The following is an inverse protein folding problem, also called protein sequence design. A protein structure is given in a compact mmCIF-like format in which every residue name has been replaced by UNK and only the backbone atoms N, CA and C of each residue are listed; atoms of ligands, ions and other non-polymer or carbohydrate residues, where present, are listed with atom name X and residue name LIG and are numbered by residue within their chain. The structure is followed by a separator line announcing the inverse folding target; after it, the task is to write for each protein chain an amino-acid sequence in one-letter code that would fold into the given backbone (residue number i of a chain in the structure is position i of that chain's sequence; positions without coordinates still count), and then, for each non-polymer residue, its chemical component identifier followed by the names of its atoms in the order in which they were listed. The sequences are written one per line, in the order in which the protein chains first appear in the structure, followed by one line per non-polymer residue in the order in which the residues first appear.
data_IF_501868594066
#
_entry.id   IF_501868594066
#
_cell.length_a   1.000
_cell.length_b   1.000
_cell.length_c   1.000
_cell.angle_alpha   90.00
_cell.angle_beta   90.00
_cell.angle_gamma   90.00
#
_symmetry.space_group_name_H-M   'P 1'
#
loop_
_entity.id
_entity.type
_entity.pdbx_description
1 polymer ?
#
# COMPACT_ATOMS: atom_id res chain seq x y z
N UNK A 1 15.61 -41.25 27.45
CA UNK A 1 15.14 -41.36 26.03
C UNK A 1 14.34 -39.33 25.73
N UNK A 2 14.97 -38.79 24.76
CA UNK A 2 14.58 -37.75 24.90
C UNK A 2 13.27 -37.88 23.72
N UNK A 3 11.99 -37.73 24.28
CA UNK A 3 10.85 -37.39 23.88
C UNK A 3 10.82 -36.45 22.23
N UNK A 4 10.79 -37.60 21.22
CA UNK A 4 10.67 -37.26 19.39
C UNK A 4 9.22 -36.44 19.64
N UNK A 5 8.63 -35.68 19.78
CA UNK A 5 7.83 -34.81 19.38
C UNK A 5 7.83 -35.21 17.67
N UNK A 6 6.43 -35.90 16.95
CA UNK A 6 6.41 -36.36 16.05
C UNK A 6 6.15 -34.35 15.03
N UNK A 7 7.76 -34.26 13.94
CA UNK A 7 7.43 -33.30 13.04
C UNK A 7 6.22 -32.67 12.72
N UNK A 8 5.73 -31.92 13.10
CA UNK A 8 4.81 -31.14 12.96
C UNK A 8 4.26 -31.00 11.37
N UNK A 9 3.51 -31.32 10.90
CA UNK A 9 3.38 -31.14 9.46
C UNK A 9 2.67 -29.88 9.25
N UNK A 10 3.38 -29.10 8.15
CA UNK A 10 3.32 -27.71 7.63
C UNK A 10 2.21 -27.63 7.37
N UNK A 11 1.47 -28.38 6.45
CA UNK A 11 -0.05 -28.04 6.42
C UNK A 11 -1.06 -28.38 6.62
N UNK A 12 -0.95 -28.94 8.31
CA UNK A 12 -1.83 -29.13 9.16
C UNK A 12 -2.12 -27.62 10.01
N UNK A 13 -0.70 -27.45 10.42
CA UNK A 13 -1.08 -25.74 11.08
C UNK A 13 -1.23 -24.76 10.19
N UNK A 14 -0.80 -24.90 8.71
CA UNK A 14 -1.36 -23.91 8.35
C UNK A 14 -2.85 -24.11 7.62
N UNK A 15 -3.59 -24.92 7.91
CA UNK A 15 -5.04 -25.44 7.66
C UNK A 15 -5.29 -25.01 9.30
N UNK A 16 -4.90 -25.32 10.44
CA UNK A 16 -5.38 -24.67 11.70
C UNK A 16 -5.37 -23.32 11.71
N UNK A 17 -4.40 -22.45 11.08
CA UNK A 17 -4.56 -21.19 11.08
C UNK A 17 -5.43 -20.26 10.20
N UNK A 18 -5.66 -21.12 9.22
CA UNK A 18 -6.70 -20.75 7.91
C UNK A 18 -8.32 -20.60 9.18
N UNK A 19 -8.55 -21.82 9.99
CA UNK A 19 -9.57 -21.96 10.35
C UNK A 19 -10.00 -21.03 11.41
N UNK A 20 -8.39 -20.63 12.43
CA UNK A 20 -8.69 -19.37 13.06
C UNK A 20 -9.07 -18.12 12.85
N UNK A 21 -8.24 -17.87 11.07
CA UNK A 21 -8.27 -16.90 10.11
C UNK A 21 -10.45 -16.66 9.97
N UNK A 22 -10.24 -17.63 9.38
CA UNK A 22 -12.12 -18.03 9.03
C UNK A 22 -13.58 -17.64 9.82
N UNK A 23 -12.51 -18.18 10.87
CA UNK A 23 -14.04 -18.40 12.26
C UNK A 23 -13.76 -16.45 12.62
N UNK A 24 -13.23 -15.63 11.89
CA UNK A 24 -14.30 -14.48 11.74
C UNK A 24 -14.18 -13.37 13.18
N UNK A 25 -14.55 -12.57 13.65
CA UNK A 25 -14.51 -11.77 15.10
C UNK A 25 -13.02 -11.12 15.11
N UNK A 26 -13.06 -10.72 15.96
CA UNK A 26 -11.99 -9.57 16.70
C UNK A 26 -11.05 -10.28 16.53
N UNK A 27 -9.89 -10.25 16.18
CA UNK A 27 -8.34 -10.44 16.09
C UNK A 27 -7.62 -11.13 17.49
N UNK A 28 -7.89 -10.14 18.23
CA UNK A 28 -7.17 -10.02 19.75
C UNK A 28 -7.59 -11.51 20.63
N UNK A 29 -8.27 -11.61 20.59
CA UNK A 29 -8.97 -12.92 21.14
C UNK A 29 -8.04 -14.17 20.79
N UNK A 30 -7.91 -14.92 19.43
CA UNK A 30 -7.20 -15.56 18.40
C UNK A 30 -6.04 -15.23 18.63
N UNK A 31 -5.07 -13.81 18.96
CA UNK A 31 -3.84 -13.51 18.74
C UNK A 31 -3.58 -14.10 20.49
N UNK A 32 -3.83 -13.61 21.50
CA UNK A 32 -4.09 -14.26 22.81
C UNK A 32 -4.12 -15.87 23.04
N UNK A 33 -4.28 -16.33 22.16
CA UNK A 33 -4.77 -17.74 22.07
C UNK A 33 -3.35 -18.71 21.48
N UNK A 34 -2.84 -17.34 20.35
CA UNK A 34 -1.73 -18.25 19.93
C UNK A 34 -0.84 -17.72 20.70
N UNK A 35 -0.58 -16.87 21.27
CA UNK A 35 0.81 -16.43 22.55
C UNK A 35 0.45 -17.27 23.54
N UNK A 36 -0.46 -17.81 24.11
CA UNK A 36 -0.36 -18.65 24.88
C UNK A 36 0.08 -20.15 24.46
N UNK A 37 -0.71 -20.76 23.25
CA UNK A 37 -0.52 -22.15 22.64
C UNK A 37 -0.02 -21.45 21.18
N UNK A 38 1.46 -21.69 20.81
CA UNK A 38 1.99 -20.90 19.73
C UNK A 38 1.60 -21.82 18.50
N UNK A 39 1.43 -23.36 18.50
CA UNK A 39 0.81 -24.61 17.27
C UNK A 39 -0.76 -24.09 17.30
N UNK A 40 -0.85 -23.43 16.18
CA UNK A 40 -2.56 -23.74 15.67
C UNK A 40 -3.40 -24.34 15.87
N UNK A 41 -2.50 -25.68 15.58
CA UNK A 41 -3.85 -27.20 15.69
C UNK A 41 -3.82 -27.41 17.41
N UNK A 42 -2.89 -27.27 18.00
CA UNK A 42 -3.08 -27.73 19.56
C UNK A 42 -3.88 -26.29 19.81
N UNK A 43 -3.66 -25.10 19.59
CA UNK A 43 -4.47 -24.18 19.85
C UNK A 43 -6.20 -24.18 19.76
N UNK A 44 -6.64 -24.57 18.38
CA UNK A 44 -7.81 -24.93 17.91
C UNK A 44 -8.82 -26.18 19.04
N UNK A 45 -7.45 -27.34 19.41
CA UNK A 45 -7.91 -28.07 20.03
C UNK A 45 -8.55 -28.12 20.83
N UNK A 46 -7.84 -27.23 22.01
CA UNK A 46 -7.92 -26.90 23.12
C UNK A 46 -9.55 -26.06 23.42
N UNK A 47 -10.25 -26.41 23.32
CA UNK A 47 -11.56 -25.96 23.59
C UNK A 47 -11.43 -24.95 25.50
N UNK A 48 -11.11 -25.03 26.54
CA UNK A 48 -10.71 -24.17 27.55
C UNK A 48 -9.53 -22.86 27.19
N UNK A 49 -8.70 -23.30 26.36
CA UNK A 49 -8.02 -22.52 25.88
C UNK A 49 -8.82 -21.01 25.09
N UNK A 50 -9.35 -21.33 24.26
CA UNK A 50 -10.17 -20.98 23.63
C UNK A 50 -10.89 -19.89 24.12
N UNK A 51 -12.22 -20.35 25.24
CA UNK A 51 -13.15 -19.84 26.10
C UNK A 51 -11.95 -18.52 27.16
N UNK A 52 -11.22 -18.95 27.86
CA UNK A 52 -10.18 -18.03 28.64
C UNK A 52 -9.52 -17.25 28.05
N UNK A 53 -9.47 -17.08 26.41
CA UNK A 53 -8.47 -16.17 25.52
C UNK A 53 -9.95 -15.47 25.11
N UNK A 54 -11.03 -15.50 25.41
CA UNK A 54 -12.25 -14.76 24.94
C UNK A 54 -12.67 -14.89 23.73
N UNK A 55 -12.22 -16.22 22.83
CA UNK A 55 -13.25 -16.17 21.84
C UNK A 55 -14.47 -16.70 21.92
N UNK A 56 -15.64 -15.91 21.20
CA UNK A 56 -17.19 -16.24 21.49
C UNK A 56 -17.91 -17.56 21.30
N UNK A 57 -18.62 -18.14 21.44
CA UNK A 57 -19.63 -19.32 21.38
C UNK A 57 -19.55 -19.39 19.35
N UNK A 58 -19.94 -18.24 19.02
CA UNK A 58 -20.04 -18.04 17.52
C UNK A 58 -18.54 -18.81 16.83
N UNK A 59 -17.80 -17.82 17.07
CA UNK A 59 -15.95 -18.35 16.94
C UNK A 59 -15.91 -20.09 17.17
N UNK A 60 -16.44 -20.27 18.77
CA UNK A 60 -16.15 -21.91 19.24
C UNK A 60 -16.87 -22.64 17.72
N UNK A 61 -18.01 -22.29 17.70
CA UNK A 61 -18.74 -23.12 16.80
C UNK A 61 -18.61 -23.11 15.33
N UNK A 62 -17.70 -22.14 14.91
CA UNK A 62 -17.17 -22.02 13.54
C UNK A 62 -15.68 -23.04 13.66
N UNK A 63 -14.89 -22.94 14.19
CA UNK A 63 -14.24 -23.84 14.61
C UNK A 63 -14.42 -25.55 14.86
N UNK A 64 -15.35 -25.80 15.12
CA UNK A 64 -15.71 -27.22 15.24
C UNK A 64 -16.75 -27.69 14.03
N UNK A 65 -17.64 -26.91 13.36
CA UNK A 65 -18.00 -26.79 11.90
C UNK A 65 -17.04 -27.57 11.01
N UNK A 66 -18.64 -27.84 9.52
CA UNK A 66 -17.64 -27.96 8.25
C UNK A 66 -16.88 -26.58 7.97
N UNK A 67 -15.65 -27.13 7.10
CA UNK A 67 -15.03 -25.49 7.11
C UNK A 67 -15.92 -25.43 5.46
N UNK A 68 -16.20 -23.93 5.51
CA UNK A 68 -16.91 -23.21 4.69
C UNK A 68 -15.76 -23.40 3.12
N UNK A 69 -16.56 -22.78 1.91
CA UNK A 69 -16.24 -22.92 1.00
C UNK A 69 -14.91 -22.24 0.34
N UNK A 70 -14.86 -21.08 1.27
CA UNK A 70 -14.06 -20.02 1.63
C UNK A 70 -13.29 -20.77 1.84
N UNK A 71 -12.36 -21.79 2.36
CA UNK A 71 -11.51 -22.33 3.29
C UNK A 71 -10.71 -23.49 2.12
N UNK A 72 -11.37 -23.74 1.12
CA UNK A 72 -11.16 -24.76 0.09
C UNK A 72 -10.09 -23.59 -0.96
N UNK A 73 -10.72 -22.31 -1.09
CA UNK A 73 -10.39 -22.09 -1.96
C UNK A 73 -9.47 -20.95 -1.29
N UNK A 74 -9.21 -20.01 -0.33
CA UNK A 74 -8.13 -20.23 0.47
C UNK A 74 -7.11 -21.18 0.56
N UNK A 75 -6.81 -22.37 0.59
CA UNK A 75 -6.13 -23.52 0.66
C UNK A 75 -5.42 -23.88 -0.97
N UNK A 76 -6.30 -23.63 -1.84
CA UNK A 76 -6.21 -24.05 -3.21
C UNK A 76 -5.09 -22.46 -3.61
N UNK A 77 -5.72 -21.25 -3.28
CA UNK A 77 -5.05 -20.43 -3.71
C UNK A 77 -3.19 -20.19 -2.96
N UNK A 78 -3.33 -20.83 -1.47
CA UNK A 78 -2.11 -20.87 -1.22
C UNK A 78 -1.14 -22.46 -1.61
N UNK A 79 -1.42 -23.21 -2.38
CA UNK A 79 -0.41 -24.21 -3.67
C UNK A 79 -0.02 -23.19 -4.64
N UNK A 80 -0.08 -22.14 -5.01
CA UNK A 80 0.24 -21.44 -6.09
C UNK A 80 1.79 -20.99 -5.41
N UNK A 81 2.57 -21.05 -6.59
CA UNK A 81 4.21 -20.50 -6.28
C UNK A 81 4.13 -19.21 -5.49
N UNK A 82 5.10 -18.69 -4.33
CA UNK A 82 4.85 -17.00 -3.90
C UNK A 82 3.16 -16.60 -3.81
N UNK A 83 2.40 -17.43 -2.97
CA UNK A 83 1.65 -17.10 -2.25
C UNK A 83 1.79 -18.43 -0.83
N UNK A 84 1.51 -17.00 0.05
CA UNK A 84 2.07 -17.52 1.53
C UNK A 84 1.15 -17.06 2.36
N UNK A 85 0.79 -17.69 3.98
CA UNK A 85 0.42 -17.54 4.74
C UNK A 85 1.36 -17.26 5.85
N UNK A 86 1.59 -15.93 6.38
CA UNK A 86 2.46 -15.34 7.66
C UNK A 86 1.37 -15.21 9.00
N UNK A 87 1.36 -16.01 10.40
CA UNK A 87 0.25 -15.75 11.03
C UNK A 87 1.01 -15.02 12.28
N UNK A 88 0.68 -14.19 13.12
CA UNK A 88 1.22 -13.13 14.00
C UNK A 88 1.87 -14.07 14.83
N UNK A 89 1.89 -15.01 15.36
CA UNK A 89 2.55 -16.08 16.37
C UNK A 89 3.94 -16.75 15.35
N UNK A 90 4.19 -16.41 14.19
CA UNK A 90 5.23 -16.61 13.30
C UNK A 90 5.91 -15.01 13.20
N UNK A 91 7.74 -16.22 13.29
CA UNK A 91 8.98 -15.47 13.23
C UNK A 91 9.15 -14.75 12.06
N UNK A 92 8.04 -15.07 10.97
CA UNK A 92 8.01 -13.81 9.82
C UNK A 92 7.37 -12.89 9.72
N UNK A 93 6.53 -12.91 10.50
CA UNK A 93 5.46 -11.87 11.01
C UNK A 93 6.20 -10.23 10.96
N UNK A 94 5.80 -8.83 10.14
CA UNK A 94 6.64 -8.05 10.03
C UNK A 94 6.59 -7.17 11.92
N UNK A 95 8.18 -6.82 12.01
CA UNK A 95 7.96 -6.68 13.29
C UNK A 95 7.15 -5.21 13.88
N UNK A 96 7.39 -4.35 12.67
CA UNK A 96 6.79 -3.24 13.02
C UNK A 96 5.09 -3.22 12.79
N UNK A 97 4.63 -3.79 12.49
CA UNK A 97 3.28 -4.33 12.29
C UNK A 97 2.72 -5.22 13.81
N UNK A 98 3.84 -5.78 13.84
CA UNK A 98 3.46 -6.89 15.25
C UNK A 98 3.15 -6.01 16.61
N UNK A 99 4.02 -5.02 16.28
CA UNK A 99 4.02 -3.49 17.58
C UNK A 99 3.07 -2.69 17.65
N UNK A 100 2.46 -2.31 16.29
CA UNK A 100 1.11 -1.76 16.11
C UNK A 100 -0.12 -2.02 17.30
N UNK A 101 -1.03 -1.13 17.33
CA UNK A 101 -2.32 -1.65 18.60
C UNK A 101 -3.23 -2.50 17.86
N UNK A 102 -3.56 -2.51 16.68
CA UNK A 102 -3.93 -3.75 16.19
C UNK A 102 -3.76 -4.81 15.15
N UNK A 103 -2.82 -5.26 15.21
CA UNK A 103 -1.99 -6.12 14.16
C UNK A 103 -3.44 -7.07 13.71
N UNK A 104 -3.27 -7.97 12.41
CA UNK A 104 -3.70 -8.80 12.02
C UNK A 104 -3.70 -10.27 12.57
N UNK A 105 -4.62 -11.05 12.58
CA UNK A 105 -4.13 -12.68 13.32
C UNK A 105 -2.88 -13.22 11.81
N UNK A 106 -3.26 -12.64 10.90
CA UNK A 106 -2.24 -13.32 9.82
C UNK A 106 -2.70 -12.53 8.84
N UNK A 107 -1.83 -12.73 7.45
CA UNK A 107 -1.26 -12.29 6.55
C UNK A 107 -1.54 -13.02 5.48
N UNK A 108 -1.92 -12.95 4.15
CA UNK A 108 -2.11 -13.55 2.93
C UNK A 108 -1.02 -12.27 2.04
N UNK A 109 0.14 -13.31 1.29
CA UNK A 109 1.12 -12.58 0.64
C UNK A 109 1.01 -13.30 -0.28
N UNK A 110 0.92 -12.16 -1.91
CA UNK A 110 1.11 -12.69 -2.91
C UNK A 110 2.46 -12.29 -3.61
N UNK A 111 3.48 -12.95 -4.45
CA UNK A 111 5.29 -12.05 -3.86
C UNK A 111 6.07 -12.66 -3.01
N UNK A 112 7.00 -11.22 -2.69
CA UNK A 112 7.74 -12.09 -1.91
C UNK A 112 7.70 -11.03 -0.50
N UNK A 113 7.52 -12.35 0.49
CA UNK A 113 7.54 -12.04 1.61
C UNK A 113 8.51 -11.56 2.59
N UNK A 114 9.51 -11.69 2.25
CA UNK A 114 10.43 -10.71 2.66
C UNK A 114 10.43 -9.03 2.36
N UNK A 115 9.93 -8.85 1.83
CA UNK A 115 9.44 -7.12 1.43
C UNK A 115 8.91 -7.09 2.48
N UNK A 116 8.28 -7.83 3.19
CA UNK A 116 7.48 -7.00 4.55
C UNK A 116 8.57 -6.96 5.54
N UNK A 117 9.93 -7.15 5.45
CA UNK A 117 10.85 -6.85 6.73
C UNK A 117 12.04 -5.90 6.09
N UNK A 118 11.41 -5.73 4.81
CA UNK A 118 12.31 -4.41 4.00
C UNK A 118 11.76 -2.99 4.56
N UNK A 119 12.75 -1.78 4.81
CA UNK A 119 12.07 -0.80 5.15
C UNK A 119 11.48 0.09 3.90
N UNK A 120 10.51 0.29 4.48
CA UNK A 120 9.19 0.93 3.58
C UNK A 120 9.09 2.27 4.27
N UNK A 121 8.64 3.48 3.28
CA UNK A 121 8.05 4.28 3.59
C UNK A 121 6.31 4.48 2.94
N UNK A 122 4.82 4.52 3.44
CA UNK A 122 4.09 4.53 3.25
C UNK A 122 3.62 5.60 2.53
N UNK A 123 3.86 5.64 1.31
CA UNK A 123 3.11 6.74 0.16
C UNK A 123 1.44 6.72 0.05
N UNK A 124 0.83 7.82 0.21
CA UNK A 124 -0.79 7.89 0.18
C UNK A 124 -1.26 9.80 0.05
N UNK A 125 -2.36 9.39 -0.59
CA UNK A 125 -3.00 10.87 -0.96
C UNK A 125 -4.50 10.59 -1.85
N UNK A 126 -4.34 11.92 -2.34
CA UNK A 126 -5.60 11.87 -3.34
C UNK A 126 -5.88 10.42 -4.35
N UNK A 127 -7.30 10.23 -4.67
CA UNK A 127 -7.90 9.17 -5.41
C UNK A 127 -7.96 10.32 -7.14
N UNK A 128 -8.04 11.23 -6.87
CA UNK A 128 -7.88 12.00 -8.15
C UNK A 128 -6.95 13.28 -8.02
N UNK A 129 -6.00 12.86 -8.05
CA UNK A 129 -4.85 14.01 -7.85
C UNK A 129 -4.76 14.93 -8.85
N UNK A 130 -3.60 16.51 -8.56
CA UNK A 130 -3.71 17.21 -9.21
C UNK A 130 -2.47 16.43 -10.44
N UNK A 131 -2.28 17.08 -11.42
CA UNK A 131 -1.12 16.54 -12.37
C UNK A 131 0.29 16.54 -11.23
N UNK A 132 0.63 17.68 -10.79
CA UNK A 132 1.99 17.81 -10.04
C UNK A 132 1.73 17.02 -8.58
N UNK A 133 0.84 16.86 -7.97
CA UNK A 133 0.59 15.60 -7.04
C UNK A 133 0.72 13.84 -7.63
N UNK A 134 0.32 13.60 -9.00
CA UNK A 134 1.20 13.05 -9.51
C UNK A 134 2.49 12.86 -9.48
N UNK A 135 3.05 13.64 -10.11
CA UNK A 135 4.29 13.76 -10.66
C UNK A 135 5.25 14.17 -9.34
N UNK A 136 5.02 14.86 -8.46
CA UNK A 136 5.54 14.55 -6.77
C UNK A 136 5.20 13.34 -6.66
N UNK A 137 4.15 11.97 -6.23
CA UNK A 137 4.16 11.13 -6.04
C UNK A 137 5.31 10.25 -6.30
N UNK A 138 5.72 10.53 -8.04
CA UNK A 138 6.84 9.70 -8.32
C UNK A 138 7.53 9.69 -8.76
N UNK A 139 7.73 11.49 -8.58
CA UNK A 139 9.46 11.78 -7.63
C UNK A 139 9.60 10.81 -6.22
N UNK A 140 9.11 11.94 -5.25
CA UNK A 140 9.48 11.03 -4.12
C UNK A 140 9.43 9.71 -4.30
N UNK A 141 8.85 8.71 -5.10
CA UNK A 141 8.88 7.12 -4.74
C UNK A 141 10.33 6.55 -5.80
N UNK A 142 10.62 7.37 -6.67
CA UNK A 142 12.00 6.81 -7.30
C UNK A 142 12.74 7.50 -6.10
N UNK A 143 13.26 8.80 -5.71
CA UNK A 143 14.13 9.21 -4.85
C UNK A 143 14.23 7.65 -3.90
N UNK A 144 13.16 7.49 -3.24
CA UNK A 144 13.14 6.71 -2.10
C UNK A 144 13.31 5.28 -2.38
N UNK A 145 13.45 4.93 -4.01
CA UNK A 145 14.03 3.69 -4.20
C UNK A 145 15.74 3.97 -4.31
N UNK A 146 15.68 5.12 -4.77
CA UNK A 146 17.06 5.76 -4.55
C UNK A 146 17.89 5.62 -3.55
N UNK A 147 17.43 5.88 -2.15
CA UNK A 147 17.91 5.08 -1.21
C UNK A 147 17.60 4.22 -0.36
N UNK A 148 17.32 2.90 -1.26
CA UNK A 148 17.38 2.08 -0.78
C UNK A 148 15.94 1.20 -0.21
N UNK A 149 15.00 2.71 0.01
CA UNK A 149 13.71 2.33 0.91
C UNK A 149 12.77 1.39 -0.01
N UNK A 150 11.95 1.05 0.06
CA UNK A 150 10.72 0.82 -0.32
C UNK A 150 9.66 1.65 -0.15
N UNK A 151 8.76 1.40 -1.22
CA UNK A 151 7.41 1.90 -1.02
C UNK A 151 6.16 1.12 -1.03
N UNK A 152 5.52 1.44 0.31
CA UNK A 152 4.23 0.69 0.60
C UNK A 152 3.05 1.52 0.35
N UNK A 153 1.66 1.05 -0.07
CA UNK A 153 0.89 1.96 -0.56
C UNK A 153 -0.36 0.72 -0.48
N UNK A 154 -1.86 1.39 -1.03
CA UNK A 154 -3.10 1.04 -0.60
C UNK A 154 -3.58 0.67 -1.88
N UNK A 155 -2.75 0.86 -2.98
CA UNK A 155 -3.25 0.59 -4.37
C UNK A 155 -4.64 1.14 -4.85
N UNK A 156 -4.94 2.20 -4.60
CA UNK A 156 -5.55 2.97 -4.91
C UNK A 156 -5.60 3.79 -5.96
N UNK A 157 -6.89 4.32 -6.32
CA UNK A 157 -6.07 5.17 -7.81
C UNK A 157 -5.54 6.33 -7.32
N UNK A 158 -5.27 7.39 -7.75
CA UNK A 158 -4.33 8.16 -7.64
C UNK A 158 -3.15 8.46 -7.21
N UNK A 159 -2.35 8.69 -6.17
CA UNK A 159 -1.80 8.61 -5.23
C UNK A 159 -0.98 7.78 -5.18
N UNK A 160 -1.51 6.43 -4.44
CA UNK A 160 -1.31 5.41 -4.96
C UNK A 160 -0.60 4.34 -5.97
N UNK A 161 -1.18 4.33 -7.14
CA UNK A 161 -1.17 4.00 -8.15
C UNK A 161 -0.03 4.52 -8.47
N UNK A 162 0.16 6.19 -8.88
CA UNK A 162 1.61 6.68 -9.04
C UNK A 162 2.81 6.63 -8.56
N UNK A 163 2.90 6.30 -6.91
CA UNK A 163 3.97 5.91 -6.39
C UNK A 163 4.29 4.34 -7.11
N UNK A 164 3.07 3.34 -6.91
CA UNK A 164 4.07 2.56 -7.50
C UNK A 164 4.56 1.86 -8.75
N UNK A 165 4.04 2.22 -9.21
CA UNK A 165 3.71 2.55 -10.30
C UNK A 165 5.52 2.65 -11.15
N UNK A 166 5.68 3.92 -10.03
CA UNK A 166 7.21 4.73 -10.59
C UNK A 166 8.33 4.12 -9.64
N UNK A 167 7.59 3.34 -8.75
CA UNK A 167 8.45 2.49 -7.81
C UNK A 167 9.12 1.21 -8.66
N UNK A 168 8.34 0.76 -9.34
CA UNK A 168 8.14 -0.43 -10.29
C UNK A 168 8.74 -0.52 -11.44
N UNK A 169 8.77 0.92 -12.35
CA UNK A 169 9.60 1.48 -12.92
C UNK A 169 11.43 1.95 -12.83
N UNK A 170 11.57 2.28 -11.23
CA UNK A 170 12.78 2.75 -11.09
C UNK A 170 13.52 1.05 -10.52
N UNK A 171 12.72 0.01 -10.88
CA UNK A 171 13.45 -1.88 -10.21
C UNK A 171 13.20 -1.44 -8.73
N UNK A 172 12.75 -0.76 -8.28
CA UNK A 172 12.38 -0.59 -6.69
C UNK A 172 11.74 -1.81 -6.25
N UNK A 173 11.53 -1.72 -5.06
CA UNK A 173 10.64 -3.25 -4.36
C UNK A 173 9.36 -2.20 -3.79
N UNK A 174 8.17 -2.60 -3.96
CA UNK A 174 6.73 -2.14 -3.09
C UNK A 174 6.00 -3.21 -2.62
N UNK A 175 5.15 -2.85 -1.79
CA UNK A 175 4.63 -3.44 -0.67
C UNK A 175 2.88 -2.93 -0.96
N UNK A 176 2.17 -3.41 -1.68
CA UNK A 176 0.65 -2.97 -1.48
C UNK A 176 -0.38 -3.78 -0.68
N UNK A 177 -0.94 -3.16 0.43
CA UNK A 177 -1.82 -3.33 1.28
C UNK A 177 -3.32 -3.48 0.82
N UNK A 178 -3.67 -4.61 0.59
CA UNK A 178 -5.16 -4.80 0.47
C UNK A 178 -6.32 -4.62 0.76
N UNK A 179 -7.54 -3.68 0.81
CA UNK A 179 -9.05 -4.14 1.45
C UNK A 179 -9.89 -5.06 0.75
N UNK A 180 -8.95 -5.57 -0.05
CA UNK A 180 -9.90 -7.10 -1.04
C UNK A 180 -9.09 -8.48 -0.47
N UNK A 181 -9.45 -9.84 -0.86
CA UNK A 181 -8.61 -10.59 -0.93
C UNK A 181 -6.85 -10.84 -2.08
N UNK A 182 -5.96 -11.69 -1.88
CA UNK A 182 -4.99 -10.73 -2.31
C UNK A 182 -4.85 -11.17 -3.90
N UNK A 183 -6.03 -11.97 -4.44
CA UNK A 183 -6.48 -11.72 -5.68
C UNK A 183 -7.40 -11.41 -6.10
N UNK A 184 -7.84 -10.34 -5.54
CA UNK A 184 -9.15 -9.51 -6.15
C UNK A 184 -8.33 -8.11 -6.47
N UNK A 185 -7.96 -7.96 -7.59
CA UNK A 185 -7.52 -6.37 -7.97
C UNK A 185 -8.54 -5.35 -8.16
N UNK A 186 -8.31 -4.76 -6.97
CA UNK A 186 -9.35 -3.11 -6.50
C UNK A 186 -8.66 -2.35 -6.79
N UNK A 187 -8.59 -0.62 -7.10
CA UNK A 187 -9.60 -0.72 -8.30
C UNK A 187 -9.75 -1.83 -9.57
N UNK A 188 -10.74 -2.07 -10.12
CA UNK A 188 -10.69 -2.79 -11.17
C UNK A 188 -9.27 -1.93 -12.52
N UNK A 189 -8.84 -0.90 -12.34
CA UNK A 189 -8.08 -0.12 -13.64
C UNK A 189 -7.23 -0.48 -13.17
N UNK A 190 -6.35 -0.98 -12.12
CA UNK A 190 -5.16 -1.28 -11.49
C UNK A 190 -4.77 -2.80 -11.13
N UNK A 191 -6.26 -3.44 -12.31
CA UNK A 191 -5.93 -5.28 -12.88
C UNK A 191 -3.90 -5.36 -13.21
N UNK A 192 -3.49 -4.61 -13.92
CA UNK A 192 -2.60 -4.86 -14.43
C UNK A 192 -1.35 -3.97 -13.60
N UNK A 193 -1.16 -2.91 -13.17
CA UNK A 193 -0.68 -3.03 -12.00
C UNK A 193 -0.73 -3.96 -10.61
N UNK A 194 -1.51 -4.33 -10.45
CA UNK A 194 -1.47 -5.80 -9.07
C UNK A 194 -1.09 -6.49 -9.86
N UNK A 195 -0.70 -7.13 -11.01
CA UNK A 195 -0.34 -8.56 -11.15
C UNK A 195 1.18 -8.09 -11.60
N UNK A 196 1.75 -7.21 -11.59
CA UNK A 196 3.01 -6.44 -11.81
C UNK A 196 3.71 -6.57 -10.06
N UNK A 197 2.70 -5.95 -9.53
CA UNK A 197 3.14 -6.02 -8.14
C UNK A 197 3.13 -7.40 -7.65
N UNK A 198 2.65 -8.12 -7.89
CA UNK A 198 2.61 -9.94 -7.62
C UNK A 198 3.91 -10.39 -7.70
N UNK A 199 4.53 -9.82 -9.04
CA UNK A 199 5.33 -10.55 -9.80
C UNK A 199 6.71 -9.83 -9.41
N UNK A 200 6.62 -8.63 -9.15
CA UNK A 200 7.87 -7.88 -8.47
C UNK A 200 8.13 -7.30 -7.06
N UNK A 201 7.17 -7.42 -6.31
CA UNK A 201 6.99 -6.97 -5.45
C UNK A 201 6.16 -8.23 -4.08
N UNK A 202 5.33 -6.79 -3.65
CA UNK A 202 4.13 -7.86 -2.38
C UNK A 202 3.03 -7.55 -2.54
N UNK A 203 1.88 -8.18 -2.71
CA UNK A 203 0.27 -7.88 -2.22
C UNK A 203 0.04 -8.60 -1.20
N UNK A 204 -0.46 -7.33 -0.32
CA UNK A 204 -0.77 -8.01 1.11
C UNK A 204 -2.12 -7.90 1.89
N UNK A 205 -2.79 -8.92 1.93
CA UNK A 205 -4.05 -9.00 2.66
C UNK A 205 -4.25 -9.61 4.09
N UNK A 206 -4.95 -9.18 5.17
CA UNK A 206 -5.98 -9.81 5.93
C UNK A 206 -6.95 -10.71 5.54
N UNK A 207 -7.58 -10.66 4.49
CA UNK A 207 -8.48 -11.11 4.20
C UNK A 207 -8.34 -12.37 2.89
N UNK A 208 -9.16 -13.00 3.40
CA UNK A 208 -9.43 -14.82 2.90
C UNK A 208 -9.27 -14.46 1.29
N UNK A 209 -8.21 -14.99 0.11
CA UNK A 209 -8.73 -15.26 -1.35
C UNK A 209 -10.39 -15.00 -1.27
N UNK A 210 -10.37 -14.29 -2.74
CA UNK A 210 -12.17 -14.12 -2.84
C UNK A 210 -12.50 -13.80 -2.21
N UNK A 211 -12.29 -12.81 -1.47
CA UNK A 211 -12.90 -11.33 -0.48
C UNK A 211 -12.86 -10.17 -1.40
N UNK A 212 -14.27 -10.38 -1.60
CA UNK A 212 -14.19 -8.75 -2.57
C UNK A 212 -14.23 -7.54 -1.72
N UNK A 213 -14.33 -6.67 -2.36
CA UNK A 213 -14.32 -5.05 -2.31
C UNK A 213 -15.44 -5.13 -0.95
N UNK A 214 -15.56 -4.67 0.34
CA UNK A 214 -16.65 -3.74 1.22
C UNK A 214 -15.96 -2.61 1.48
N UNK A 215 -16.72 -1.27 1.81
CA UNK A 215 -16.36 0.15 2.12
C UNK A 215 -16.03 -0.04 3.67
N UNK A 216 -16.19 -0.95 5.05
CA UNK A 216 -15.02 -0.96 5.75
C UNK A 216 -14.09 -1.25 5.83
N UNK A 217 -13.80 -2.74 4.47
CA UNK A 217 -12.13 -2.92 4.37
C UNK A 217 -11.11 -1.82 3.82
N UNK A 218 -11.16 -0.76 3.53
CA UNK A 218 -10.62 0.15 3.10
C UNK A 218 -10.10 1.24 4.13
N UNK A 219 -10.96 1.69 5.49
CA UNK A 219 -10.11 2.24 6.39
C UNK A 219 -9.59 1.40 7.33
N UNK A 220 -10.01 0.17 7.46
CA UNK A 220 -9.73 -1.31 8.25
C UNK A 220 -8.07 -1.91 8.20
N UNK A 221 -8.14 -1.47 6.57
CA UNK A 221 -6.17 -2.07 5.62
C UNK A 221 -5.56 -1.04 6.54
N UNK A 222 -6.41 0.56 6.59
CA UNK A 222 -4.64 1.26 6.69
C UNK A 222 -3.82 1.23 7.73
N UNK A 223 -4.90 0.64 9.01
CA UNK A 223 -3.59 0.18 10.06
C UNK A 223 -2.49 -0.72 9.92
N UNK A 224 -2.79 -1.74 8.69
CA UNK A 224 -2.06 -2.62 8.52
C UNK A 224 -0.60 -1.43 7.56
N UNK A 225 -1.15 -0.64 6.58
CA UNK A 225 -0.08 -0.02 6.27
C UNK A 225 0.40 1.12 7.11
N UNK A 226 -0.29 1.59 7.88
CA UNK A 226 0.55 2.48 8.95
C UNK A 226 1.69 1.86 9.43
N UNK A 227 0.97 0.19 10.12
CA UNK A 227 2.01 -0.52 10.75
C UNK A 227 3.18 -1.18 10.26
N UNK A 228 3.55 -1.33 9.03
CA UNK A 228 4.13 -2.17 8.17
C UNK A 228 5.63 -0.78 7.83
N UNK A 229 4.59 0.13 8.04
CA UNK A 229 5.97 1.31 7.21
C UNK A 229 6.81 1.72 8.55
N UNK A 230 8.15 2.54 8.09
CA UNK A 230 8.93 2.95 8.94
C UNK A 230 8.17 4.86 9.01
N UNK A 231 7.41 5.28 8.30
CA UNK A 231 6.55 6.32 8.31
C UNK A 231 5.65 6.58 7.04
N UNK A 232 4.88 7.39 7.10
CA UNK A 232 3.96 7.92 6.57
C UNK A 232 3.83 9.52 5.60
N UNK A 233 3.78 9.08 4.31
CA UNK A 233 4.03 10.25 3.41
C UNK A 233 2.94 10.82 2.60
N UNK A 234 2.02 12.09 2.90
CA UNK A 234 1.03 12.46 2.45
C UNK A 234 1.45 13.45 1.25
N UNK A 235 1.25 13.13 0.02
CA UNK A 235 1.12 13.88 -0.97
C UNK A 235 0.15 15.44 -1.63
N UNK A 236 -0.82 14.39 -1.56
CA UNK A 236 -2.00 15.71 -1.45
C UNK A 236 -3.15 14.55 -0.62
N UNK A 237 -3.98 15.65 0.02
CA UNK A 237 -5.48 15.21 0.64
C UNK A 237 -6.32 16.19 0.97
N UNK A 238 -7.28 16.12 0.38
CA UNK A 238 -8.37 16.89 0.97
C UNK A 238 -8.90 16.74 2.63
N UNK A 239 -9.92 18.07 2.44
CA UNK A 239 -10.16 17.73 4.62
C UNK A 239 -10.81 16.23 5.26
N UNK A 240 -11.18 15.80 4.36
CA UNK A 240 -12.04 14.28 4.51
C UNK A 240 -11.26 13.09 3.82
N UNK A 241 -9.98 13.54 3.38
CA UNK A 241 -9.52 12.28 3.16
C UNK A 241 -9.38 10.91 3.25
N UNK A 242 -9.23 9.55 2.81
CA UNK A 242 -8.58 8.71 3.64
C UNK A 242 -7.45 8.44 4.14
N UNK A 243 -6.69 9.31 3.24
CA UNK A 243 -5.19 9.32 3.18
C UNK A 243 -4.49 9.62 5.01
N UNK A 244 -5.99 11.13 5.51
CA UNK A 244 -5.74 11.38 6.74
C UNK A 244 -6.09 10.13 7.61
N UNK A 245 -6.84 9.53 7.26
CA UNK A 245 -6.87 8.06 8.17
C UNK A 245 -5.75 7.48 8.58
N UNK A 246 -4.72 7.37 7.59
CA UNK A 246 -3.33 6.40 7.36
C UNK A 246 -2.63 7.36 8.34
N UNK A 247 -2.56 8.14 7.99
CA UNK A 247 -1.53 9.35 8.70
C UNK A 247 -1.84 9.50 10.61
N UNK A 248 -3.01 9.62 10.58
CA UNK A 248 -3.76 9.25 11.96
C UNK A 248 -2.80 8.06 13.19
N UNK A 249 -3.45 6.79 12.18
CA UNK A 249 -3.19 5.41 12.65
C UNK A 249 -1.56 5.01 12.56
N UNK A 250 -0.97 6.03 11.67
CA UNK A 250 0.94 6.40 11.49
C UNK A 250 1.32 6.75 12.94
N UNK A 251 0.59 8.16 13.41
CA UNK A 251 0.87 8.94 14.71
C UNK A 251 0.27 7.58 15.82
N UNK A 252 -0.78 7.20 15.94
CA UNK A 252 -1.02 6.67 16.73
C UNK A 252 -0.31 5.00 17.04
N UNK A 253 0.70 4.65 16.03
CA UNK A 253 1.79 3.60 15.83
C UNK A 253 3.07 4.40 16.04
N UNK A 254 2.70 5.33 16.44
CA UNK A 254 4.30 5.81 16.93
C UNK A 254 5.49 6.33 15.92
N UNK A 255 4.94 6.55 14.26
CA UNK A 255 5.33 6.14 13.50
C UNK A 255 5.86 7.99 12.89
N UNK A 256 6.32 8.12 12.18
CA UNK A 256 6.32 9.67 11.53
C UNK A 256 5.68 9.48 10.86
N UNK A 257 5.21 11.38 10.46
CA UNK A 257 4.35 12.05 9.05
C UNK A 257 4.84 13.02 8.61
N UNK A 258 4.73 12.53 7.38
CA UNK A 258 5.47 13.94 6.62
C UNK A 258 4.12 13.93 5.72
N UNK A 259 4.08 15.56 5.59
CA UNK A 259 3.18 16.07 4.55
C UNK A 259 3.57 17.32 3.65
N UNK A 260 3.32 16.86 1.99
CA UNK A 260 4.57 17.81 1.35
C UNK A 260 3.03 19.50 1.31
N UNK A 261 3.31 20.18 1.25
CA UNK A 261 2.97 21.45 1.40
C UNK A 261 2.60 21.59 -0.19
N UNK A 262 1.37 22.88 -0.22
CA UNK A 262 0.56 22.76 -1.95
C UNK A 262 0.34 24.72 -1.69
N UNK A 263 -0.50 25.01 -2.53
CA UNK A 263 -1.06 25.77 -2.79
C UNK A 263 -2.20 25.96 -2.00
N UNK A 264 -2.45 27.32 -1.21
CA UNK A 264 -3.54 27.51 -0.76
C UNK A 264 -4.99 27.29 -1.28
N UNK A 265 -4.69 27.55 -2.90
CA UNK A 265 -5.77 27.54 -3.37
C UNK A 265 -6.32 26.19 -4.18
N UNK A 266 -5.52 25.17 -3.75
CA UNK A 266 -5.53 23.85 -4.34
C UNK A 266 -6.14 23.05 -3.00
N UNK A 267 -7.60 22.52 -2.88
CA UNK A 267 -8.60 22.05 -1.91
C UNK A 267 -7.90 20.87 -1.57
N UNK A 268 -7.05 20.05 -2.39
CA UNK A 268 -6.16 18.76 -2.26
C UNK A 268 -4.82 19.10 -1.20
N UNK A 269 -4.84 20.18 -1.17
CA UNK A 269 -3.59 20.56 0.17
C UNK A 269 -3.93 20.87 1.55
N UNK A 270 -5.42 21.46 1.63
CA UNK A 270 -6.06 21.63 2.69
C UNK A 270 -5.23 20.55 3.83
N UNK A 271 -5.70 19.12 3.54
CA UNK A 271 -5.44 18.14 4.79
C UNK A 271 -3.95 17.86 4.55
N UNK A 272 -3.30 17.87 4.15
CA UNK A 272 -1.82 18.35 4.15
C UNK A 272 -1.04 19.52 5.21
N UNK A 273 -2.09 20.59 4.81
CA UNK A 273 -1.87 21.86 5.67
C UNK A 273 -2.26 21.48 7.45
N UNK A 274 -2.93 20.70 7.05
CA UNK A 274 -3.87 20.42 8.24
C UNK A 274 -3.13 19.97 9.11
N UNK A 275 -2.25 18.25 8.35
CA UNK A 275 -1.66 17.35 9.65
C UNK A 275 -0.11 18.08 9.28
N UNK A 276 0.55 19.64 8.93
CA UNK A 276 1.53 19.97 9.32
C UNK A 276 1.08 20.77 10.47
N UNK A 277 -0.05 21.47 10.64
CA UNK A 277 -0.43 22.21 12.05
C UNK A 277 -0.43 21.45 13.11
N UNK A 278 -0.80 19.93 12.77
CA UNK A 278 -1.29 19.07 13.45
C UNK A 278 -0.01 18.38 14.38
N UNK A 279 1.08 18.91 13.82
CA UNK A 279 2.70 18.57 13.93
C UNK A 279 3.20 17.34 13.18
N UNK A 280 2.84 16.79 11.95
CA UNK A 280 3.24 16.03 10.62
C UNK A 280 4.60 17.10 10.23
N UNK A 281 5.66 16.53 9.73
CA UNK A 281 6.47 17.06 9.53
C UNK A 281 6.52 17.69 7.97
N UNK A 282 6.75 18.85 7.91
CA UNK A 282 6.54 19.46 6.31
C UNK A 282 7.78 19.00 5.61
N UNK A 283 7.28 18.51 4.64
CA UNK A 283 8.90 18.48 3.62
C UNK A 283 8.44 18.62 2.33
N UNK A 284 9.81 18.99 1.49
CA UNK A 284 9.98 19.11 0.30
C UNK A 284 10.70 18.53 -0.49
N UNK A 285 11.15 17.27 -0.30
CA UNK A 285 12.36 16.20 -1.12
C UNK A 285 12.41 15.00 0.13
N UNK A 286 12.72 14.01 -0.66
CA UNK A 286 12.25 13.13 -0.30
C UNK A 286 13.99 12.61 0.81
N UNK A 287 15.12 13.39 0.93
CA UNK A 287 16.57 13.22 1.55
C UNK A 287 16.08 13.77 3.42
N UNK A 288 14.65 14.46 3.13
CA UNK A 288 14.20 14.91 4.47
C UNK A 288 12.81 13.74 5.38
N UNK A 289 12.89 12.89 4.63
CA UNK A 289 12.04 11.88 5.06
C UNK A 289 12.89 10.67 5.58
N UNK A 290 13.80 10.48 4.40
CA UNK A 290 14.93 9.64 4.95
C UNK A 290 15.92 9.95 6.24
N UNK A 291 16.00 10.85 6.28
CA UNK A 291 17.43 11.39 7.29
C UNK A 291 16.25 11.30 8.67
N UNK A 292 15.05 11.42 8.85
CA UNK A 292 14.05 11.55 9.90
C UNK A 292 13.87 9.92 10.01
N UNK A 293 14.25 8.96 9.18
CA UNK A 293 13.67 7.70 9.19
C UNK A 293 14.80 7.14 9.65
N UNK A 294 16.09 7.44 9.36
CA UNK A 294 17.36 6.86 9.78
C UNK A 294 17.66 6.09 10.97
N UNK A 295 17.10 6.64 11.95
CA UNK A 295 17.01 6.27 13.49
C UNK A 295 16.29 4.70 13.48
N UNK A 296 14.78 4.62 13.02
CA UNK A 296 13.89 3.67 12.92
C UNK A 296 14.19 2.53 11.72
N UNK A 297 15.14 2.31 10.34
CA UNK A 297 15.72 2.12 9.77
C UNK A 297 16.45 1.12 10.14
N UNK A 298 17.40 1.69 10.85
CA UNK A 298 18.90 1.28 11.66
C UNK A 298 18.15 0.16 12.83
N UNK A 299 17.32 0.34 13.10
CA UNK A 299 16.81 -0.21 14.81
C UNK A 299 16.18 -1.62 14.10
N UNK A 300 15.58 -1.57 12.72
CA UNK A 300 15.02 -2.40 11.68
C UNK A 300 15.78 -3.36 11.20
N UNK A 301 16.81 -3.07 10.69
CA UNK A 301 18.32 -3.38 10.12
C UNK A 301 18.75 -4.45 11.29
N UNK A 302 19.17 -3.78 12.47
CA UNK A 302 19.49 -4.65 13.46
C UNK A 302 18.84 -5.83 14.27
N UNK A 303 17.92 -5.73 13.85
CA UNK A 303 16.98 -6.49 14.13
C UNK A 303 16.79 -8.07 13.23
N UNK A 304 16.70 -7.61 11.90
CA UNK A 304 16.48 -8.25 10.86
C UNK A 304 18.28 -8.76 10.68
N UNK A 305 19.50 -8.12 11.16
CA UNK A 305 20.62 -9.23 11.33
C UNK A 305 21.04 -10.04 12.38
N UNK A 306 19.76 -9.83 13.78
CA UNK A 306 19.80 -10.69 14.63
C UNK A 306 19.02 -11.90 14.64
N UNK A 307 17.73 -11.94 13.49
CA UNK A 307 17.19 -12.69 13.26
C UNK A 307 17.84 -13.82 12.62
N UNK A 308 18.57 -13.47 11.09
CA UNK A 308 19.62 -13.84 10.10
C UNK A 308 20.69 -14.81 10.67
N UNK A 309 21.10 -14.10 11.84
CA UNK A 309 22.40 -14.29 12.53
C UNK A 309 21.81 -15.89 13.79
N UNK A 310 20.44 -16.12 14.23
CA UNK A 310 19.89 -16.74 14.76
C UNK A 310 19.78 -18.20 13.91
N UNK A 311 20.51 -20.07 14.45
CA UNK A 311 20.99 -21.06 13.40
C UNK A 311 19.14 -21.14 12.83
N UNK A 312 19.06 -21.12 11.71
CA UNK A 312 18.35 -21.79 10.32
C UNK A 312 17.93 -23.35 10.91
N UNK A 313 16.71 -23.68 11.04
CA UNK A 313 16.28 -25.00 10.97
C UNK A 313 15.46 -24.87 9.59
N UNK A 314 15.93 -25.90 8.30
CA UNK A 314 15.76 -25.72 6.95
C UNK A 314 16.26 -24.66 6.13
N UNK A 315 16.79 -25.76 5.39
CA UNK A 315 17.65 -24.73 3.63
C UNK A 315 16.31 -24.67 2.37
N UNK A 316 16.94 -23.82 1.95
CA UNK A 316 16.04 -23.38 0.88
C UNK A 316 16.47 -22.29 -0.20
N UNK A 317 17.29 -22.54 -1.36
CA UNK A 317 17.90 -22.19 -2.63
C UNK A 317 16.76 -21.01 -2.79
N UNK A 318 17.80 -19.33 -3.69
CA UNK A 318 16.56 -18.75 -4.23
C UNK A 318 17.60 -18.18 -5.07
N UNK A 319 17.26 -18.75 -6.32
CA UNK A 319 17.89 -17.89 -7.47
C UNK A 319 17.36 -16.38 -8.03
N UNK A 320 18.45 -15.90 -8.73
CA UNK A 320 18.08 -14.08 -9.07
C UNK A 320 17.35 -13.85 -10.73
N UNK A 321 17.06 -12.94 -10.65
CA UNK A 321 15.75 -12.73 -11.58
C UNK A 321 16.83 -12.27 -12.84
N UNK A 322 16.29 -11.95 -13.94
CA UNK A 322 16.45 -11.23 -15.31
C UNK A 322 16.07 -10.24 -15.66
N UNK A 323 16.40 -9.35 -16.08
CA UNK A 323 15.80 -7.91 -16.87
C UNK A 323 15.66 -8.13 -18.20
N UNK A 324 14.51 -7.44 -18.19
CA UNK A 324 13.99 -6.98 -19.20
C UNK A 324 13.73 -5.68 -19.99
N UNK A 325 14.23 -5.17 -20.94
CA UNK A 325 13.82 -3.53 -21.25
C UNK A 325 12.66 -3.26 -22.26
N UNK A 326 12.01 -1.92 -22.85
CA UNK A 326 10.87 -1.30 -23.17
C UNK A 326 11.12 -1.07 -24.36
N UNK A 327 10.05 -1.51 -25.14
CA UNK A 327 9.46 -0.62 -26.82
C UNK A 327 8.89 0.41 -26.45
N UNK A 328 8.76 1.41 -27.37
CA UNK A 328 7.93 3.02 -27.77
C UNK A 328 7.13 2.37 -28.78
N UNK A 329 6.00 2.97 -29.10
CA UNK A 329 5.30 3.45 -30.83
C UNK A 329 4.46 4.61 -30.07
N UNK A 330 4.20 5.30 -31.01
CA UNK A 330 3.73 6.94 -31.51
C UNK A 330 2.51 7.15 -32.43
N UNK A 331 1.83 8.45 -32.04
CA UNK A 331 1.48 8.87 -33.65
C UNK A 331 -0.13 9.00 -33.70
N UNK A 332 -0.99 9.95 -33.92
CA UNK A 332 -0.79 11.86 -33.42
C UNK A 332 -2.54 12.26 -34.32
N UNK A 333 -3.09 13.19 -34.26
CA UNK A 333 -3.64 14.49 -34.87
C UNK A 333 -4.82 14.12 -35.28
N UNK A 334 -5.96 14.94 -34.77
CA UNK A 334 -6.67 16.13 -35.33
C UNK A 334 -7.52 16.92 -34.39
N UNK A 335 -7.55 18.11 -34.91
CA UNK A 335 -7.77 19.52 -34.51
C UNK A 335 -9.04 20.24 -34.51
N UNK A 336 -10.25 20.60 -33.31
CA UNK A 336 -11.23 21.37 -33.59
C UNK A 336 -12.15 21.31 -32.16
N UNK A 337 -11.79 22.20 -31.26
CA UNK A 337 -12.18 21.76 -30.05
C UNK A 337 -13.50 22.71 -29.54
N UNK A 338 -14.54 22.09 -29.40
CA UNK A 338 -15.68 22.54 -28.40
C UNK A 338 -15.26 21.61 -26.64
N UNK A 339 -16.42 22.82 -26.12
CA UNK A 339 -16.14 22.66 -24.64
C UNK A 339 -16.60 20.92 -23.69
N UNK A 340 -17.24 19.79 -25.10
CA UNK A 340 -17.29 18.32 -25.37
C UNK A 340 -16.22 17.95 -25.82
N UNK A 341 -15.07 18.49 -26.44
CA UNK A 341 -14.31 18.09 -26.99
C UNK A 341 -13.05 17.28 -25.50
N UNK A 342 -12.39 15.99 -25.92
CA UNK A 342 -11.82 15.37 -25.74
C UNK A 342 -10.34 15.75 -25.78
N UNK A 343 -9.70 16.85 -26.09
CA UNK A 343 -8.66 18.15 -25.84
C UNK A 343 -8.95 18.76 -25.11
N UNK A 344 -10.21 19.28 -25.20
CA UNK A 344 -10.04 20.26 -23.78
C UNK A 344 -10.20 19.58 -23.02
N UNK A 345 -10.75 18.61 -22.57
CA UNK A 345 -10.85 17.48 -21.28
C UNK A 345 -9.14 17.44 -20.98
N UNK A 346 -8.37 16.93 -21.66
CA UNK A 346 -7.17 16.64 -21.60
C UNK A 346 -6.21 17.66 -21.00
N UNK A 347 -6.42 18.86 -21.78
CA UNK A 347 -5.94 19.77 -21.41
C UNK A 347 -6.42 20.59 -20.04
N UNK A 348 -7.55 20.66 -19.77
CA UNK A 348 -8.08 20.67 -18.64
C UNK A 348 -7.19 19.74 -17.51
N UNK A 349 -7.36 18.76 -17.33
CA UNK A 349 -6.86 17.90 -16.85
C UNK A 349 -5.68 17.60 -16.55
N UNK A 350 -4.80 18.29 -17.61
CA UNK A 350 -3.37 18.77 -17.52
C UNK A 350 -2.90 19.50 -16.53
N UNK A 351 -4.05 21.09 -16.35
CA UNK A 351 -3.60 21.95 -15.71
C UNK A 351 -3.61 21.55 -14.05
N UNK A 352 -2.87 22.42 -13.48
CA UNK A 352 -3.06 22.44 -11.58
C UNK A 352 -3.54 23.14 -11.50
N UNK A 353 -3.30 23.67 -10.16
CA UNK A 353 -3.23 24.75 -9.61
C UNK A 353 -2.11 25.65 -8.85
N UNK A 354 -0.77 24.92 -9.73
CA UNK A 354 0.47 25.71 -9.71
C UNK A 354 0.58 25.64 -10.65
N UNK A 355 1.42 27.04 -10.75
CA UNK A 355 1.61 27.75 -11.98
C UNK A 355 2.83 26.19 -13.35
N UNK A 356 1.89 26.19 -13.98
CA UNK A 356 2.53 25.57 -14.92
C UNK A 356 2.88 25.91 -16.19
N UNK A 357 4.50 25.57 -16.86
CA UNK A 357 4.75 26.04 -18.53
C UNK A 357 3.69 25.72 -19.42
N UNK A 358 4.10 26.15 -20.58
CA UNK A 358 3.43 25.22 -21.99
C UNK A 358 3.82 24.37 -22.22
N UNK A 359 5.66 23.88 -22.00
CA UNK A 359 6.24 22.27 -22.44
C UNK A 359 5.71 21.98 -21.43
N UNK A 360 5.47 21.80 -20.16
CA UNK A 360 4.93 20.61 -19.22
C UNK A 360 3.04 20.29 -19.69
N UNK A 361 2.51 21.05 -19.91
CA UNK A 361 1.33 20.93 -20.56
C UNK A 361 1.30 20.39 -22.04
N UNK A 362 1.60 20.67 -22.51
CA UNK A 362 2.32 19.77 -24.08
C UNK A 362 2.33 18.50 -23.57
N UNK A 363 3.23 18.49 -23.24
CA UNK A 363 4.16 17.11 -22.50
C UNK A 363 2.79 16.08 -21.85
N UNK A 364 2.08 16.71 -20.90
CA UNK A 364 1.08 15.92 -19.66
C UNK A 364 0.08 15.94 -20.44
N UNK A 365 -0.54 16.84 -21.41
CA UNK A 365 -1.73 16.92 -22.70
C UNK A 365 -1.86 16.01 -23.06
N UNK A 366 -0.29 15.67 -23.79
CA UNK A 366 -0.37 15.03 -25.06
C UNK A 366 -0.70 15.70 -26.16
N UNK A 367 -0.62 16.72 -26.38
CA UNK A 367 -1.43 17.86 -27.19
C UNK A 367 -0.28 18.15 -27.70
N UNK A 368 -0.35 18.99 -29.15
CA UNK A 368 0.57 20.19 -29.76
C UNK A 368 0.65 21.31 -29.11
N UNK A 369 1.63 22.05 -29.15
CA UNK A 369 1.69 23.34 -28.64
C UNK A 369 0.95 24.14 -29.36
N UNK A 370 0.30 24.39 -30.40
CA UNK A 370 -0.63 24.97 -30.96
C UNK A 370 -1.89 24.70 -30.20
N UNK A 371 -2.41 23.51 -30.39
CA UNK A 371 -3.21 23.38 -29.71
C UNK A 371 -3.51 23.62 -28.32
N UNK A 372 -2.91 23.22 -27.86
CA UNK A 372 -2.16 23.78 -26.35
C UNK A 372 -2.70 25.46 -25.98
N UNK A 373 -1.84 26.00 -27.00
CA UNK A 373 -2.39 27.86 -27.23
C UNK A 373 -3.40 27.98 -27.12
N UNK A 374 -4.20 27.74 -28.26
CA UNK A 374 -5.47 28.03 -28.92
C UNK A 374 -6.67 27.74 -27.45
N UNK A 375 -6.36 26.40 -27.00
CA UNK A 375 -7.62 25.83 -26.20
C UNK A 375 -7.19 27.01 -24.74
N UNK A 376 -5.60 27.24 -24.43
CA UNK A 376 -5.69 28.24 -23.00
C UNK A 376 -5.85 29.56 -23.11
N UNK A 377 -6.18 30.18 -24.47
CA UNK A 377 -6.40 31.49 -24.87
C UNK A 377 -8.22 31.25 -25.20
N UNK A 378 -8.85 30.04 -25.19
CA UNK A 378 -10.08 30.07 -24.72
C UNK A 378 -10.61 30.26 -23.32
N UNK A 379 -9.47 29.21 -22.70
CA UNK A 379 -9.86 29.21 -20.65
C UNK A 379 -9.43 30.37 -20.13
N UNK A 380 -8.54 31.09 -20.56
CA UNK A 380 -8.31 32.40 -19.96
C UNK A 380 -9.62 33.39 -20.51
N UNK A 381 -10.04 33.54 -21.41
CA UNK A 381 -11.36 34.05 -21.88
C UNK A 381 -12.63 34.24 -21.23
N UNK A 382 -12.58 32.69 -21.24
CA UNK A 382 -13.47 31.80 -19.92
C UNK A 382 -13.40 32.60 -18.23
N UNK A 383 -12.12 32.61 -18.29
CA UNK A 383 -12.01 33.28 -16.80
C UNK A 383 -11.56 32.00 -16.44
N UNK A 384 -11.40 30.49 -16.56
CA UNK A 384 -11.12 29.71 -15.87
C UNK A 384 -9.52 28.98 -15.40
N UNK A 385 -8.67 29.90 -16.74
CA UNK A 385 -7.37 29.74 -16.85
C UNK A 385 -6.74 30.80 -16.75
N UNK A 386 -5.84 31.76 -15.24
CA UNK A 386 -5.50 32.80 -15.18
C UNK A 386 -3.42 32.70 -15.73
N UNK A 387 -2.85 33.18 -16.69
CA UNK A 387 -1.73 33.29 -17.39
C UNK A 387 -0.54 34.11 -16.46
N UNK A 388 0.25 33.85 -16.29
CA UNK A 388 1.58 34.79 -15.47
C UNK A 388 2.62 34.21 -16.05
N UNK A 389 3.15 35.63 -16.63
CA UNK A 389 5.00 35.23 -17.04
C UNK A 389 4.97 33.88 -17.57
N UNK A 390 4.29 33.51 -18.36
CA UNK A 390 4.57 32.04 -19.76
C UNK A 390 3.54 31.18 -18.68
N UNK A 391 3.25 31.20 -17.69
CA UNK A 391 2.88 29.77 -16.71
C UNK A 391 1.13 30.07 -16.25
N UNK A 392 0.25 29.02 -16.88
CA UNK A 392 -0.72 28.74 -16.53
C UNK A 392 -1.46 27.73 -15.21
N UNK A 393 -2.41 28.68 -14.80
CA UNK A 393 -2.91 28.25 -13.13
C UNK A 393 -4.40 28.16 -13.95
N UNK A 394 -5.13 27.06 -13.45
CA UNK A 394 -6.77 26.89 -12.85
C UNK A 394 -7.20 28.40 -12.09
N UNK A 395 -8.09 29.04 -12.92
CA UNK A 395 -8.74 30.07 -11.49
C UNK A 395 -10.11 28.93 -11.05
N UNK A 396 -10.30 29.93 -10.00
CA UNK A 396 -11.36 29.81 -8.98
C UNK A 396 -12.92 29.25 -9.80
#
# INVERSE_FOLDING_TARGET
MPDHTPDADPAEARLALLRLVACGGPAAPRRRLLEHIPDPRAAIADAAACRDCGLSSAQLGALRGPAPDTLRHARDWLQAPRHHLIGWHDPDYPPLLRRSPAPPLALFVAGDPALLWHPAVAVVGSRAPTPGGRDNAAAFARALVGSGLAVASGLAAGIDTAAHAATLAAGGHTVAVLGTGPDIAYPRGNRELHARIATAGALVSEHLPGTGPRKEHFPSRNRILAGIALGTLVIEAAERSGALITARLAAESGREVFALPGSIHNPLARGCHRLIRDGAALVENAQQVTEALAPVAEALAGALRRRLAAPIAGDGEHGAPARVAPERAAQAQRLGATRDDADYQRLWNALGFDPTGMDELVQRSRLTTAQVSSMLLLMELEGRVAAHHGRYTRSR
#
